data_IF_233405640550
#
_entry.id   IF_233405640550
#
_cell.length_a   1.000
_cell.length_b   1.000
_cell.length_c   1.000
_cell.angle_alpha   90.00
_cell.angle_beta   90.00
_cell.angle_gamma   90.00
#
_symmetry.space_group_name_H-M   'P 1'
#
loop_
_entity.id
_entity.type
_entity.pdbx_description
1 polymer ?
#
# COMPACT_ATOMS: atom_id res chain seq x y z
N UNK A 1 41.72 31.23 105.01
CA UNK A 1 42.23 31.73 103.58
C UNK A 1 42.42 31.15 102.44
N UNK A 2 43.49 30.83 102.50
CA UNK A 2 44.32 30.06 100.98
C UNK A 2 43.41 28.77 100.64
N UNK A 3 43.22 28.06 101.82
CA UNK A 3 42.26 27.05 101.73
C UNK A 3 41.01 27.02 100.81
N UNK A 4 40.09 28.07 101.31
CA UNK A 4 38.99 28.06 101.02
C UNK A 4 38.92 29.27 99.16
N UNK A 5 39.86 30.12 99.37
CA UNK A 5 40.36 30.40 97.36
C UNK A 5 40.99 29.46 96.91
N UNK A 6 41.64 28.16 97.13
CA UNK A 6 41.99 27.45 96.42
C UNK A 6 40.37 26.18 96.23
N UNK A 7 39.42 26.30 97.29
CA UNK A 7 38.48 25.32 97.02
C UNK A 7 37.46 26.43 96.50
N UNK A 8 37.41 27.49 96.34
CA UNK A 8 36.54 28.77 95.35
C UNK A 8 37.03 28.56 93.94
N UNK A 9 38.20 28.25 93.63
CA UNK A 9 39.33 28.58 91.92
C UNK A 9 38.87 27.16 91.68
N UNK A 10 39.03 26.13 92.35
CA UNK A 10 38.14 24.45 91.94
C UNK A 10 36.70 24.27 91.46
N UNK A 11 35.98 25.37 92.74
CA UNK A 11 34.75 25.28 92.41
C UNK A 11 34.63 25.86 91.12
N UNK A 12 35.09 27.38 90.58
CA UNK A 12 34.76 27.73 89.37
C UNK A 12 35.16 26.89 88.45
N UNK A 13 35.89 26.52 88.38
CA UNK A 13 37.04 25.75 87.49
C UNK A 13 35.86 24.53 87.41
N UNK A 14 35.31 23.67 87.80
CA UNK A 14 34.40 22.76 87.87
C UNK A 14 32.76 23.60 87.33
N UNK A 15 32.13 24.50 87.71
CA UNK A 15 31.09 25.34 87.23
C UNK A 15 31.52 25.56 85.89
N UNK A 16 32.74 26.19 85.17
CA UNK A 16 32.97 26.61 84.00
C UNK A 16 32.91 24.93 83.29
N UNK A 17 33.80 24.04 83.88
CA UNK A 17 33.43 22.70 82.58
C UNK A 17 32.25 22.17 82.80
N UNK A 18 31.16 22.52 83.90
CA UNK A 18 29.98 21.51 83.78
C UNK A 18 29.02 22.59 82.59
N UNK A 19 29.55 24.03 83.02
CA UNK A 19 28.57 25.09 82.12
C UNK A 19 28.75 24.53 80.46
N UNK A 20 29.96 24.31 80.28
CA UNK A 20 30.48 23.86 78.86
C UNK A 20 30.05 22.37 78.15
N UNK A 21 30.31 21.49 79.36
CA UNK A 21 29.61 19.99 79.24
C UNK A 21 27.94 20.47 78.87
N UNK A 22 27.41 21.22 79.60
CA UNK A 22 25.46 21.89 79.03
C UNK A 22 25.55 22.02 77.81
N UNK A 23 26.49 23.40 77.65
CA UNK A 23 26.51 23.93 76.03
C UNK A 23 26.02 22.83 75.91
N UNK A 24 27.16 21.77 75.58
CA UNK A 24 27.40 21.53 73.91
C UNK A 24 26.67 20.33 74.27
N UNK A 25 25.51 19.25 75.32
CA UNK A 25 24.36 18.15 75.52
C UNK A 25 23.78 19.31 74.84
N UNK A 26 23.18 20.44 74.93
CA UNK A 26 22.64 21.55 74.47
C UNK A 26 22.44 21.24 73.17
N UNK A 27 23.32 22.09 72.19
CA UNK A 27 23.69 22.17 70.98
C UNK A 27 23.63 20.48 70.37
N UNK A 28 24.18 19.62 71.14
CA UNK A 28 23.44 17.78 70.55
C UNK A 28 22.00 17.53 70.49
N UNK A 29 21.51 18.15 71.47
CA UNK A 29 19.70 18.13 71.92
C UNK A 29 19.36 19.03 70.81
N UNK A 30 19.39 20.26 70.38
CA UNK A 30 19.26 20.64 69.56
C UNK A 30 19.32 19.86 67.98
N UNK A 31 20.61 19.29 67.69
CA UNK A 31 20.22 18.75 66.41
C UNK A 31 19.63 17.66 66.34
N UNK A 32 19.44 16.85 67.39
CA UNK A 32 18.08 15.44 67.70
C UNK A 32 17.23 15.97 66.91
N UNK A 33 16.29 17.44 67.88
CA UNK A 33 15.46 17.90 68.06
C UNK A 33 15.21 18.44 66.76
N UNK A 34 16.30 18.78 65.39
CA UNK A 34 16.28 19.12 64.24
C UNK A 34 15.91 18.25 63.20
N UNK A 35 16.19 16.79 63.68
CA UNK A 35 15.36 15.46 63.12
C UNK A 35 14.64 15.41 62.67
N UNK A 36 13.60 15.77 63.99
CA UNK A 36 11.79 15.82 63.71
C UNK A 36 11.77 14.53 64.35
N UNK A 37 10.11 14.16 64.72
CA UNK A 37 9.55 13.08 65.56
C UNK A 37 9.81 11.87 64.96
N UNK A 38 10.20 10.51 65.53
CA UNK A 38 10.45 9.71 65.32
C UNK A 38 9.19 8.85 64.33
N UNK A 39 7.92 9.42 63.97
CA UNK A 39 7.30 9.01 63.38
C UNK A 39 7.31 10.09 61.87
N UNK A 40 7.84 10.92 61.84
CA UNK A 40 8.46 11.64 60.41
C UNK A 40 9.59 10.55 59.59
N UNK A 41 10.31 10.31 60.95
CA UNK A 41 11.69 9.27 60.10
C UNK A 41 11.01 8.01 59.98
N UNK A 42 10.62 7.75 60.54
CA UNK A 42 9.61 6.55 60.07
C UNK A 42 8.79 6.38 58.67
N UNK A 43 7.68 7.35 58.42
CA UNK A 43 7.38 7.19 57.15
C UNK A 43 8.39 8.04 55.99
N UNK A 44 9.83 8.49 56.29
CA UNK A 44 10.33 9.48 55.56
C UNK A 44 11.37 7.08 54.81
N UNK A 45 11.18 7.29 55.71
CA UNK A 45 12.09 5.81 55.58
C UNK A 45 11.06 4.56 54.75
N UNK A 46 9.66 4.61 55.14
CA UNK A 46 8.69 3.75 54.57
C UNK A 46 8.52 5.00 53.14
N UNK A 47 8.72 5.69 52.74
CA UNK A 47 8.19 6.50 51.63
C UNK A 47 9.34 6.22 50.47
N UNK A 48 10.86 6.42 51.19
CA UNK A 48 12.36 5.87 50.50
C UNK A 48 11.91 4.53 49.85
N UNK A 49 11.31 3.27 50.58
CA UNK A 49 11.31 1.88 50.22
C UNK A 49 10.53 1.96 49.04
N UNK A 50 9.58 2.71 49.40
CA UNK A 50 8.58 2.88 48.16
C UNK A 50 8.82 3.04 46.99
N UNK A 51 9.64 4.51 46.97
CA UNK A 51 10.65 5.06 45.42
C UNK A 51 10.96 4.08 45.12
N UNK A 52 12.02 3.51 45.58
CA UNK A 52 13.14 2.57 45.19
C UNK A 52 12.52 1.51 44.72
N UNK A 53 11.08 1.18 45.09
CA UNK A 53 10.23 -0.23 44.16
C UNK A 53 9.63 0.87 43.10
N UNK A 54 9.85 1.69 43.42
CA UNK A 54 8.39 2.24 42.40
C UNK A 54 9.70 2.62 40.51
N UNK A 55 10.63 2.87 40.98
CA UNK A 55 11.88 3.30 40.39
C UNK A 55 12.25 1.97 39.52
N UNK A 56 12.12 0.76 40.21
CA UNK A 56 12.65 -0.61 39.88
C UNK A 56 11.44 -1.36 38.96
N UNK A 57 10.29 -0.61 38.96
CA UNK A 57 9.00 -0.75 38.22
C UNK A 57 9.37 -0.21 36.99
N UNK A 58 9.24 0.74 37.21
CA UNK A 58 9.31 2.02 35.58
C UNK A 58 10.49 1.74 35.53
N UNK A 59 11.92 1.39 35.44
CA UNK A 59 13.42 0.54 34.75
C UNK A 59 12.55 -0.62 34.23
N UNK A 60 11.66 -1.30 34.85
CA UNK A 60 11.31 -2.49 33.84
C UNK A 60 10.40 -2.19 33.08
N UNK A 61 9.42 -0.97 33.22
CA UNK A 61 8.57 -0.56 32.16
C UNK A 61 9.17 0.08 30.94
N UNK A 62 9.95 0.85 30.99
CA UNK A 62 10.80 1.57 30.05
C UNK A 62 11.81 0.62 29.58
N UNK A 63 12.13 -0.25 29.78
CA UNK A 63 12.68 -1.66 29.05
C UNK A 63 11.72 -1.95 28.27
N UNK A 64 10.52 -2.89 28.58
CA UNK A 64 9.91 -3.81 27.86
C UNK A 64 9.02 -2.63 27.08
N UNK A 65 8.89 -0.91 26.69
CA UNK A 65 8.18 -0.14 26.35
C UNK A 65 9.07 0.08 24.98
N UNK A 66 10.53 0.04 25.32
CA UNK A 66 11.38 -0.29 23.89
C UNK A 66 12.05 -1.84 23.38
N UNK A 67 11.43 -2.94 24.26
CA UNK A 67 11.31 -3.87 23.45
C UNK A 67 10.47 -3.56 22.38
N UNK A 68 8.95 -3.14 22.57
CA UNK A 68 7.72 -3.10 22.13
C UNK A 68 7.90 -2.54 20.89
N UNK A 69 8.32 -1.14 20.97
CA UNK A 69 9.24 -0.23 19.42
C UNK A 69 9.73 -0.77 18.65
N UNK A 70 10.80 -1.72 19.11
CA UNK A 70 11.66 -2.32 18.32
C UNK A 70 11.10 -3.18 17.61
N UNK A 71 9.64 -4.26 18.11
CA UNK A 71 9.08 -5.06 17.11
C UNK A 71 8.25 -4.25 16.76
N UNK A 72 7.11 -3.37 17.38
CA UNK A 72 6.50 -2.50 16.31
C UNK A 72 7.45 -2.16 14.73
N UNK A 73 8.73 -1.77 15.13
CA UNK A 73 9.42 -1.22 13.89
C UNK A 73 9.93 -2.42 12.81
N UNK A 74 10.57 -3.77 13.47
CA UNK A 74 10.34 -4.70 12.93
C UNK A 74 9.17 -5.34 11.85
N UNK A 75 7.98 -4.93 12.59
CA UNK A 75 6.27 -5.22 12.09
C UNK A 75 6.28 -4.56 10.59
N UNK A 76 6.49 -3.31 11.20
CA UNK A 76 6.23 -2.20 10.18
C UNK A 76 7.27 -2.19 9.22
N UNK A 77 8.41 -2.89 9.13
CA UNK A 77 9.22 -2.95 7.87
C UNK A 77 9.01 -4.16 7.01
N UNK A 78 8.37 -4.97 7.56
CA UNK A 78 7.87 -6.46 7.14
C UNK A 78 6.52 -6.28 6.60
N UNK A 79 5.67 -5.16 6.52
CA UNK A 79 4.56 -4.95 6.48
C UNK A 79 4.69 -3.73 4.99
N UNK A 80 5.71 -3.31 5.12
CA UNK A 80 5.91 -2.53 3.64
C UNK A 80 7.12 -3.12 2.76
N UNK A 81 7.95 -4.04 3.10
CA UNK A 81 8.18 -5.35 2.18
C UNK A 81 7.12 -6.49 1.79
N UNK A 82 6.11 -6.32 2.82
CA UNK A 82 5.28 -7.47 1.72
C UNK A 82 4.26 -6.60 1.15
N UNK A 83 3.95 -5.46 1.08
CA UNK A 83 3.10 -4.30 0.41
C UNK A 83 3.96 -3.97 -0.97
N UNK A 84 5.71 -3.99 -1.00
CA UNK A 84 5.83 -3.42 -1.84
C UNK A 84 6.39 -4.93 -3.08
N UNK A 85 6.32 -6.02 -2.32
CA UNK A 85 5.99 -7.64 -3.02
C UNK A 85 4.94 -7.78 -3.64
N UNK A 86 3.49 -7.47 -3.12
CA UNK A 86 2.18 -7.56 -3.27
C UNK A 86 2.30 -6.11 -5.08
N UNK A 87 2.69 -5.41 -4.65
CA UNK A 87 2.38 -4.12 -5.83
C UNK A 87 3.19 -4.65 -7.06
N UNK A 88 4.61 -5.15 -6.71
CA UNK A 88 5.62 -5.59 -7.79
C UNK A 88 4.85 -6.78 -8.40
N UNK A 89 3.69 -7.95 -8.03
CA UNK A 89 3.21 -8.77 -8.32
C UNK A 89 1.99 -8.34 -8.94
N UNK A 90 1.55 -7.21 -8.60
CA UNK A 90 0.50 -6.65 -9.10
C UNK A 90 0.92 -5.94 -10.81
N UNK A 91 1.77 -5.30 -10.67
CA UNK A 91 2.35 -4.99 -11.73
C UNK A 91 2.99 -6.20 -13.15
N UNK A 92 3.56 -7.19 -12.33
CA UNK A 92 3.80 -8.53 -13.12
C UNK A 92 2.35 -9.14 -13.67
N UNK A 93 1.77 -9.18 -12.88
CA UNK A 93 -0.02 -9.94 -13.44
C UNK A 93 -0.58 -9.21 -14.51
N UNK A 94 -0.85 -7.97 -14.24
CA UNK A 94 -1.44 -6.73 -15.67
C UNK A 94 -0.36 -6.76 -16.79
N UNK A 95 1.25 -6.81 -16.65
CA UNK A 95 1.93 -7.23 -17.82
C UNK A 95 1.88 -8.54 -18.56
N UNK A 96 1.23 -9.50 -18.05
CA UNK A 96 1.06 -11.11 -18.24
C UNK A 96 -0.01 -11.30 -18.82
N UNK A 97 -1.37 -10.40 -18.68
CA UNK A 97 -2.56 -10.34 -18.90
C UNK A 97 -2.63 -9.31 -20.26
N UNK A 98 -1.58 -8.33 -20.61
CA UNK A 98 -1.71 -7.76 -22.03
C UNK A 98 -0.99 -8.45 -22.57
N UNK A 99 -0.03 -9.20 -22.49
CA UNK A 99 0.21 -10.80 -23.32
C UNK A 99 -0.92 -11.63 -24.09
N UNK A 100 -1.04 -11.96 -23.12
CA UNK A 100 -1.97 -12.92 -23.26
C UNK A 100 -3.21 -12.81 -24.28
N UNK A 101 -3.81 -11.38 -23.55
CA UNK A 101 -4.52 -10.42 -24.53
C UNK A 101 -4.30 -10.00 -25.76
N UNK A 102 -2.97 -9.57 -26.45
CA UNK A 102 -2.41 -9.53 -27.30
C UNK A 102 -2.54 -10.87 -28.43
N UNK A 103 -2.25 -12.02 -28.08
CA UNK A 103 -1.84 -12.84 -28.57
C UNK A 103 -3.56 -13.85 -29.01
N UNK A 104 -4.83 -13.20 -27.72
CA UNK A 104 -6.12 -13.83 -28.01
C UNK A 104 -6.67 -12.59 -29.03
N UNK A 105 -6.25 -11.28 -29.48
CA UNK A 105 -6.10 -10.35 -30.19
C UNK A 105 -5.91 -10.94 -31.41
N UNK A 106 -4.91 -11.37 -31.99
CA UNK A 106 -4.50 -11.76 -33.19
C UNK A 106 -4.91 -13.28 -33.66
N UNK A 107 -5.51 -14.27 -32.68
CA UNK A 107 -5.84 -14.98 -33.03
C UNK A 107 -7.61 -14.64 -33.59
N UNK A 108 -8.24 -13.63 -32.81
CA UNK A 108 -9.48 -13.20 -33.70
C UNK A 108 -8.96 -12.66 -34.57
N UNK A 109 -8.38 -11.41 -34.76
CA UNK A 109 -8.13 -11.17 -36.17
C UNK A 109 -7.91 -12.12 -37.56
N UNK A 110 -7.27 -13.77 -37.39
CA UNK A 110 -6.93 -14.69 -37.72
C UNK A 110 -8.26 -15.13 -38.55
N UNK A 111 -9.22 -15.50 -37.10
CA UNK A 111 -10.60 -16.01 -37.53
C UNK A 111 -11.47 -14.97 -38.66
N UNK A 112 -11.40 -13.49 -38.44
CA UNK A 112 -11.96 -12.59 -38.80
C UNK A 112 -11.59 -12.88 -40.19
N UNK A 113 -10.02 -13.45 -40.54
CA UNK A 113 -9.53 -12.92 -42.00
C UNK A 113 -10.03 -14.42 -42.84
N UNK A 114 -9.98 -15.77 -41.76
CA UNK A 114 -10.85 -16.68 -42.28
C UNK A 114 -12.14 -17.05 -42.91
N UNK A 115 -13.06 -16.30 -41.92
CA UNK A 115 -14.27 -15.71 -42.22
C UNK A 115 -14.46 -15.15 -43.85
N UNK A 116 -13.37 -14.23 -44.33
CA UNK A 116 -13.39 -13.60 -44.85
C UNK A 116 -13.72 -14.21 -46.40
N UNK A 117 -12.48 -15.63 -45.93
CA UNK A 117 -12.11 -16.44 -47.00
C UNK A 117 -13.39 -17.23 -47.27
N UNK A 118 -14.06 -17.49 -46.27
CA UNK A 118 -15.36 -18.75 -46.77
C UNK A 118 -16.54 -18.24 -47.03
N UNK A 119 -16.94 -16.88 -46.72
CA UNK A 119 -18.01 -15.36 -47.83
C UNK A 119 -17.63 -15.12 -49.18
N UNK A 120 -16.05 -15.15 -49.41
CA UNK A 120 -15.88 -15.33 -50.53
C UNK A 120 -15.85 -16.17 -51.28
N UNK A 121 -15.42 -17.80 -50.64
CA UNK A 121 -15.97 -18.85 -51.32
C UNK A 121 -17.38 -19.47 -51.47
N UNK A 122 -18.17 -19.10 -50.50
CA UNK A 122 -19.78 -18.69 -50.31
C UNK A 122 -20.03 -17.97 -51.87
N UNK A 123 -19.96 -16.93 -51.82
CA UNK A 123 -20.28 -15.94 -53.58
C UNK A 123 -19.70 -16.93 -54.68
N UNK A 124 -18.78 -17.40 -54.72
CA UNK A 124 -18.38 -18.30 -55.54
C UNK A 124 -19.36 -19.31 -55.97
N UNK A 125 -19.88 -20.07 -55.09
CA UNK A 125 -20.23 -21.18 -54.56
C UNK A 125 -21.51 -20.64 -55.22
N UNK A 126 -22.22 -19.62 -55.17
CA UNK A 126 -23.75 -19.08 -55.73
C UNK A 126 -23.15 -18.90 -57.30
N UNK A 127 -22.28 -18.24 -57.89
CA UNK A 127 -22.28 -18.30 -59.38
C UNK A 127 -21.85 -19.11 -60.03
N UNK A 128 -20.75 -19.88 -59.30
CA UNK A 128 -21.27 -21.75 -60.00
C UNK A 128 -22.52 -22.17 -60.25
N UNK A 129 -23.01 -22.22 -58.76
CA UNK A 129 -24.29 -23.04 -59.01
C UNK A 129 -25.36 -22.68 -59.82
N UNK A 130 -25.46 -21.06 -60.73
CA UNK A 130 -26.29 -20.28 -61.36
C UNK A 130 -25.85 -21.33 -63.01
N UNK A 131 -24.55 -22.34 -62.95
CA UNK A 131 -24.35 -22.52 -63.93
C UNK A 131 -24.98 -23.99 -64.06
N UNK A 132 -25.59 -24.55 -63.52
CA UNK A 132 -25.91 -25.97 -63.13
C UNK A 132 -27.21 -26.20 -63.76
N UNK A 133 -27.70 -27.25 -64.53
CA UNK A 133 -29.29 -27.17 -65.62
C UNK A 133 -30.05 -27.67 -64.56
N UNK A 134 -29.69 -28.19 -63.76
CA UNK A 134 -30.77 -29.11 -62.22
C UNK A 134 -31.25 -27.72 -61.70
N UNK A 135 -32.86 -27.39 -61.66
CA UNK A 135 -33.18 -25.96 -61.17
C UNK A 135 -33.24 -26.21 -59.44
N UNK A 136 -33.81 -27.42 -59.12
CA UNK A 136 -33.97 -27.92 -57.96
C UNK A 136 -32.24 -27.92 -57.15
N UNK A 137 -31.29 -28.25 -57.89
CA UNK A 137 -29.59 -28.30 -57.21
C UNK A 137 -29.19 -26.67 -57.41
N UNK A 138 -29.65 -25.70 -57.82
CA UNK A 138 -29.33 -24.80 -58.15
C UNK A 138 -29.87 -23.88 -56.81
N UNK A 139 -31.01 -24.10 -56.74
CA UNK A 139 -31.67 -23.34 -55.94
C UNK A 139 -31.29 -23.49 -54.27
N UNK A 140 -31.30 -25.14 -54.27
CA UNK A 140 -30.99 -25.97 -52.90
C UNK A 140 -29.52 -25.06 -52.51
N UNK A 141 -28.32 -24.80 -53.18
CA UNK A 141 -26.90 -24.14 -53.25
C UNK A 141 -26.82 -23.18 -52.70
N UNK A 142 -27.93 -22.47 -53.92
CA UNK A 142 -28.31 -20.61 -53.54
C UNK A 142 -28.63 -20.32 -51.99
N UNK A 143 -29.72 -21.09 -51.79
CA UNK A 143 -30.19 -21.06 -50.64
C UNK A 143 -29.64 -21.00 -49.32
N UNK A 144 -28.12 -21.96 -49.35
CA UNK A 144 -27.65 -22.71 -48.26
C UNK A 144 -26.24 -21.76 -48.45
N UNK A 145 -25.80 -21.14 -49.70
CA UNK A 145 -24.60 -20.29 -49.83
C UNK A 145 -25.10 -19.16 -49.16
N UNK A 146 -26.36 -18.15 -49.36
CA UNK A 146 -26.85 -17.19 -48.90
C UNK A 146 -26.92 -18.02 -47.51
N UNK A 147 -27.66 -18.57 -46.42
CA UNK A 147 -27.48 -18.90 -44.84
C UNK A 147 -25.86 -18.50 -44.58
N UNK A 148 -25.26 -19.50 -45.49
CA UNK A 148 -23.60 -19.36 -44.78
C UNK A 148 -23.25 -17.84 -44.85
N UNK A 149 -23.35 -17.36 -46.26
CA UNK A 149 -23.00 -15.63 -46.10
C UNK A 149 -23.19 -15.09 -45.03
N UNK A 150 -24.76 -15.23 -44.49
CA UNK A 150 -25.70 -14.48 -43.39
C UNK A 150 -24.73 -15.10 -42.11
N UNK A 151 -24.93 -16.13 -42.55
CA UNK A 151 -23.63 -16.49 -40.80
C UNK A 151 -22.36 -15.62 -40.70
N UNK A 152 -21.40 -16.10 -41.76
CA UNK A 152 -20.27 -15.11 -41.66
C UNK A 152 -20.11 -13.66 -41.63
N UNK A 153 -21.68 -12.77 -41.69
CA UNK A 153 -21.74 -11.78 -41.35
C UNK A 153 -21.73 -11.75 -39.88
N UNK A 154 -23.21 -12.23 -39.15
CA UNK A 154 -23.33 -11.96 -38.28
C UNK A 154 -22.03 -12.61 -37.51
N UNK A 155 -21.12 -13.69 -37.34
CA UNK A 155 -19.96 -13.91 -37.06
C UNK A 155 -18.93 -12.95 -37.12
N UNK A 156 -18.99 -12.39 -37.98
CA UNK A 156 -17.25 -11.11 -38.20
C UNK A 156 -18.47 -9.77 -37.18
N UNK A 157 -19.12 -9.34 -37.02
CA UNK A 157 -19.95 -8.60 -36.75
C UNK A 157 -19.59 -8.79 -35.06
N UNK A 158 -19.97 -10.11 -34.93
CA UNK A 158 -20.07 -10.59 -33.07
C UNK A 158 -18.07 -10.26 -32.76
N UNK A 159 -17.48 -10.92 -33.87
CA UNK A 159 -15.88 -10.72 -32.98
C UNK A 159 -15.93 -9.21 -33.33
N UNK A 160 -16.22 -8.38 -34.31
CA UNK A 160 -15.58 -7.08 -33.76
C UNK A 160 -16.25 -6.54 -32.50
N UNK A 161 -17.38 -6.84 -32.44
CA UNK A 161 -18.19 -6.16 -31.02
C UNK A 161 -17.35 -7.21 -30.05
N UNK A 162 -16.55 -7.93 -29.59
CA UNK A 162 -15.29 -8.65 -28.98
C UNK A 162 -14.22 -7.85 -28.96
N UNK A 163 -13.95 -7.83 -29.71
CA UNK A 163 -12.65 -6.80 -29.94
C UNK A 163 -12.22 -5.24 -29.22
N UNK A 164 -13.96 -4.67 -30.13
CA UNK A 164 -14.12 -3.14 -29.74
C UNK A 164 -14.38 -2.88 -28.11
N UNK A 165 -15.30 -4.19 -27.12
CA UNK A 165 -15.40 -4.38 -25.83
C UNK A 165 -14.18 -4.76 -25.03
N UNK A 166 -13.67 -5.55 -25.96
CA UNK A 166 -12.22 -6.39 -24.83
C UNK A 166 -10.88 -5.96 -24.75
N UNK A 167 -10.84 -5.55 -26.00
CA UNK A 167 -9.24 -4.91 -26.30
C UNK A 167 -8.78 -3.50 -26.20
N UNK A 168 -7.41 -3.36 -25.09
CA UNK A 168 -7.44 -1.63 -25.63
C UNK A 168 -7.18 -1.20 -26.59
N UNK A 169 -7.05 0.41 -26.94
CA UNK A 169 -6.89 0.68 -28.19
C UNK A 169 -5.22 0.54 -28.56
N UNK A 170 -4.36 0.22 -27.34
CA UNK A 170 -3.04 -0.08 -28.42
C UNK A 170 -2.99 -1.34 -29.12
N UNK A 171 -3.41 -2.81 -28.19
CA UNK A 171 -4.03 -4.03 -28.74
C UNK A 171 -4.77 -4.02 -30.33
N UNK A 172 -6.03 -2.49 -30.60
CA UNK A 172 -6.58 -2.83 -31.48
C UNK A 172 -5.69 -2.25 -32.57
N UNK A 173 -4.41 -1.18 -32.37
CA UNK A 173 -3.75 -0.99 -33.20
C UNK A 173 -2.65 -1.91 -33.46
N UNK A 174 -2.36 -2.92 -32.81
CA UNK A 174 -1.43 -3.86 -32.91
C UNK A 174 -2.12 -5.01 -33.81
N UNK A 175 -3.16 -5.20 -34.10
CA UNK A 175 -3.94 -6.43 -34.66
C UNK A 175 -4.53 -5.76 -35.90
N UNK A 176 -4.05 -4.06 -36.23
CA UNK A 176 -4.19 -3.28 -37.09
C UNK A 176 -6.21 -3.11 -37.56
N UNK A 177 -6.67 -3.09 -36.49
CA UNK A 177 -8.47 -2.93 -36.29
C UNK A 177 -8.51 -1.43 -36.47
N UNK A 178 -9.54 -0.64 -37.42
CA UNK A 178 -9.32 0.91 -37.11
C UNK A 178 -10.56 1.02 -35.72
N UNK A 179 -9.37 2.38 -35.19
CA UNK A 179 -10.12 2.56 -34.20
C UNK A 179 -11.58 3.34 -34.16
N UNK A 180 -11.97 3.58 -35.35
CA UNK A 180 -12.98 4.32 -35.88
C UNK A 180 -14.00 3.53 -36.50
N UNK A 181 -14.34 2.36 -36.59
CA UNK A 181 -14.71 1.26 -37.47
C UNK A 181 -16.33 1.65 -37.45
N UNK A 182 -16.91 2.73 -38.19
CA UNK A 182 -18.33 3.20 -38.30
C UNK A 182 -19.28 1.87 -38.40
N UNK A 183 -18.68 0.59 -38.60
CA UNK A 183 -19.48 -0.42 -39.10
C UNK A 183 -19.73 -1.68 -38.13
N UNK A 184 -18.41 -0.76 -36.87
CA UNK A 184 -18.90 -1.61 -35.40
C UNK A 184 -19.96 -1.52 -34.58
N UNK A 185 -20.26 -0.37 -34.66
CA UNK A 185 -21.76 -0.19 -33.99
C UNK A 185 -22.75 -0.78 -34.97
N UNK A 186 -23.70 -1.98 -35.25
CA UNK A 186 -24.48 -1.87 -35.50
C UNK A 186 -25.93 -0.82 -35.57
N UNK A 187 -26.50 -0.71 -36.55
CA UNK A 187 -27.05 0.72 -37.04
C UNK A 187 -27.83 1.15 -35.17
N UNK A 188 -27.57 1.91 -34.36
CA UNK A 188 -27.97 2.31 -33.84
C UNK A 188 -29.30 3.13 -33.77
N UNK A 189 -30.60 2.38 -33.78
CA UNK A 189 -32.28 2.84 -33.53
C UNK A 189 -31.36 4.07 -32.52
N UNK A 190 -32.09 5.15 -33.07
CA UNK A 190 -32.44 6.20 -32.59
C UNK A 190 -31.26 7.47 -31.91
N UNK A 191 -31.29 8.18 -32.88
CA UNK A 191 -29.98 9.17 -32.80
C UNK A 191 -29.52 9.58 -31.02
N UNK A 192 -28.55 8.92 -30.91
CA UNK A 192 -27.66 10.11 -30.06
C UNK A 192 -26.55 10.42 -30.35
N UNK A 193 -26.10 11.63 -30.73
CA UNK A 193 -24.65 11.92 -30.83
C UNK A 193 -23.98 11.56 -29.44
N UNK A 194 -22.49 10.64 -30.59
CA UNK A 194 -21.36 9.87 -29.16
C UNK A 194 -20.53 11.30 -28.70
N UNK A 195 -20.70 11.13 -27.20
CA UNK A 195 -19.85 12.66 -26.72
C UNK A 195 -18.63 12.19 -26.43
N UNK A 196 -17.81 13.38 -27.32
CA UNK A 196 -16.70 13.55 -27.25
C UNK A 196 -15.41 12.77 -26.46
N UNK A 197 -15.02 12.45 -27.15
CA UNK A 197 -13.56 11.41 -26.14
C UNK A 197 -13.31 11.90 -24.92
N UNK A 198 -13.30 11.09 -23.86
CA UNK A 198 -12.37 11.24 -23.21
C UNK A 198 -10.76 10.72 -23.37
N UNK A 199 -10.28 11.63 -23.31
CA UNK A 199 -8.83 11.67 -23.34
C UNK A 199 -8.79 10.84 -21.43
N UNK A 200 -8.63 9.61 -21.55
CA UNK A 200 -8.11 9.10 -19.63
C UNK A 200 -7.14 9.49 -20.11
N UNK A 201 -6.19 10.54 -19.44
CA UNK A 201 -5.08 10.82 -18.77
C UNK A 201 -4.65 9.51 -18.66
N UNK A 202 -3.16 9.09 -19.13
CA UNK A 202 -3.02 7.62 -18.33
C UNK A 202 -2.44 7.96 -17.21
N UNK A 203 -2.91 7.62 -16.21
CA UNK A 203 -2.67 7.63 -14.60
C UNK A 203 -1.35 7.65 -14.58
N UNK A 204 -0.03 8.21 -14.57
CA UNK A 204 1.28 7.67 -14.07
C UNK A 204 0.92 7.17 -12.85
N UNK A 205 1.72 5.82 -12.51
CA UNK A 205 1.06 5.28 -11.44
C UNK A 205 1.31 6.30 -10.39
N UNK A 206 0.48 6.21 -9.49
CA UNK A 206 0.91 6.84 -8.48
C UNK A 206 1.96 6.47 -7.28
N UNK A 207 3.20 6.89 -7.25
CA UNK A 207 3.96 5.89 -6.45
C UNK A 207 3.77 5.83 -5.30
N UNK A 208 3.01 6.75 -4.74
CA UNK A 208 2.20 7.06 -3.14
C UNK A 208 3.68 7.99 -2.68
N UNK A 209 3.06 8.05 -1.50
CA UNK A 209 3.74 9.12 -0.83
C UNK A 209 5.02 8.91 -0.25
N UNK A 210 5.32 7.47 0.09
CA UNK A 210 6.88 7.16 0.35
C UNK A 210 8.00 7.79 -0.18
N UNK A 211 9.35 7.65 0.76
CA UNK A 211 10.06 8.33 0.02
C UNK A 211 10.73 7.10 -0.74
N UNK A 212 10.80 6.36 -0.62
CA UNK A 212 10.96 5.05 -1.51
C UNK A 212 10.03 5.07 -3.35
N UNK A 213 9.34 6.14 -2.65
CA UNK A 213 8.08 5.94 -4.15
C UNK A 213 8.97 7.19 -5.42
N UNK A 214 9.11 8.45 -4.15
CA UNK A 214 9.38 9.53 -4.51
C UNK A 214 10.76 9.58 -5.42
N UNK A 215 12.26 8.80 -5.20
CA UNK A 215 13.13 8.92 -5.73
C UNK A 215 12.76 7.89 -6.40
N UNK A 216 11.74 6.93 -6.77
CA UNK A 216 11.90 6.61 -8.28
C UNK A 216 11.07 7.31 -9.27
N UNK A 217 10.21 7.82 -8.75
CA UNK A 217 9.68 9.31 -10.10
C UNK A 217 10.86 9.76 -10.53
N UNK A 218 11.39 10.34 -9.15
CA UNK A 218 13.04 11.13 -9.80
C UNK A 218 13.40 11.10 -10.78
N UNK A 219 13.89 9.40 -10.27
CA UNK A 219 14.64 8.67 -11.65
C UNK A 219 14.46 8.51 -13.05
N UNK A 220 12.83 8.07 -13.06
CA UNK A 220 12.27 7.69 -13.98
C UNK A 220 11.82 9.05 -14.79
N UNK A 221 11.59 10.24 -13.89
CA UNK A 221 11.16 11.51 -14.86
C UNK A 221 12.81 12.17 -15.65
N UNK A 222 14.10 11.20 -14.95
CA UNK A 222 15.19 11.47 -15.72
C UNK A 222 15.81 11.23 -16.75
N UNK A 223 15.10 9.87 -16.68
CA UNK A 223 15.06 8.80 -18.16
C UNK A 223 14.41 9.57 -18.69
N UNK A 224 13.41 9.92 -19.05
CA UNK A 224 12.34 10.46 -19.68
C UNK A 224 12.82 11.73 -20.67
N UNK A 225 13.31 12.52 -19.55
CA UNK A 225 14.32 13.90 -20.06
C UNK A 225 15.36 13.73 -20.92
N UNK A 226 16.00 12.53 -21.04
CA UNK A 226 17.22 11.86 -22.29
C UNK A 226 16.87 11.05 -23.00
N UNK A 227 15.43 11.09 -23.33
CA UNK A 227 14.96 10.03 -24.68
C UNK A 227 14.60 11.59 -25.76
#
# INVERSE_FOLDING_TARGET
MKQLEDQLASGDAKLSQLSGDADAMRSRLAAFEALGDIETLRKWKEDAAELVRMRRINDKLQSKVGDLERELSEKEKEREEALERERLMSVKYKELDIFKLDVIARELKGIDNDLQGVGSEAKSLIVKAERLRNYDEQQAISNASDKLLDACKELRAHLRDVIHKCLSETQKMHIGVAIDDHLAAGDLKDGGAMVVAAYDDIERPDHGSSRAAKLRQADEARRDRHR
#
